data_IF_393347854787
#
_entry.id   IF_393347854787
#
_cell.length_a   1.000
_cell.length_b   1.000
_cell.length_c   1.000
_cell.angle_alpha   90.00
_cell.angle_beta   90.00
_cell.angle_gamma   90.00
#
_symmetry.space_group_name_H-M   'P 1'
#
loop_
_entity.id
_entity.type
_entity.pdbx_description
1 polymer ?
#
# COMPACT_ATOMS: atom_id res chain seq x y z
N UNK A 1 1.37 1.74 9.72
CA UNK A 1 1.26 2.47 8.40
C UNK A 1 2.65 3.60 8.36
N UNK A 2 3.56 3.09 7.61
CA UNK A 2 4.63 3.92 7.32
C UNK A 2 4.35 4.69 6.19
N UNK A 3 3.56 6.04 6.36
CA UNK A 3 3.52 7.70 5.81
C UNK A 3 5.08 7.76 5.38
N UNK A 4 5.81 7.12 4.20
CA UNK A 4 7.56 7.69 3.80
C UNK A 4 7.21 9.16 3.44
N UNK A 5 7.47 9.93 4.50
CA UNK A 5 7.20 11.36 4.40
C UNK A 5 7.70 12.21 3.52
N UNK A 6 6.75 13.37 2.97
CA UNK A 6 6.56 14.23 1.85
C UNK A 6 7.30 14.96 1.07
N UNK A 7 8.87 14.36 1.57
CA UNK A 7 10.36 14.88 1.37
C UNK A 7 11.12 14.29 0.30
N UNK A 8 10.76 12.95 0.02
CA UNK A 8 11.67 12.07 -0.68
C UNK A 8 11.56 12.19 -2.16
N UNK A 9 10.51 12.45 -2.88
CA UNK A 9 10.11 13.75 -4.23
C UNK A 9 9.77 11.72 -4.91
N UNK A 10 9.81 12.14 -6.16
CA UNK A 10 9.61 10.60 -6.96
C UNK A 10 11.14 10.44 -7.68
N UNK A 11 11.21 9.32 -7.46
CA UNK A 11 12.40 8.34 -7.99
C UNK A 11 12.21 7.18 -8.86
N UNK A 12 12.70 7.42 -10.07
CA UNK A 12 12.95 6.35 -11.18
C UNK A 12 13.87 5.40 -10.46
N UNK A 13 13.76 4.14 -10.72
CA UNK A 13 14.06 2.76 -10.05
C UNK A 13 13.87 2.32 -11.45
N UNK A 14 15.65 2.61 -12.04
CA UNK A 14 15.69 1.84 -13.20
C UNK A 14 17.06 0.64 -13.27
N UNK A 15 17.48 0.29 -12.32
CA UNK A 15 18.22 -0.72 -11.97
C UNK A 15 18.39 -0.56 -10.56
N UNK A 16 19.69 -1.69 -9.89
CA UNK A 16 19.29 -2.54 -8.89
C UNK A 16 20.33 -1.06 -7.91
N UNK A 17 21.05 -0.24 -8.55
CA UNK A 17 21.88 1.02 -7.91
C UNK A 17 20.87 1.86 -7.52
N UNK A 18 19.69 2.76 -8.34
CA UNK A 18 19.34 3.25 -8.08
C UNK A 18 17.92 2.78 -6.59
N UNK A 19 17.71 1.44 -6.98
CA UNK A 19 16.80 0.66 -5.64
C UNK A 19 17.43 0.54 -4.63
N UNK A 20 18.72 0.24 -4.74
CA UNK A 20 20.17 0.27 -3.13
C UNK A 20 19.69 1.98 -2.46
N UNK A 21 19.93 3.35 -3.31
CA UNK A 21 19.63 4.25 -3.13
C UNK A 21 18.52 4.43 -2.60
N UNK A 22 17.47 4.66 -3.33
CA UNK A 22 16.39 4.22 -2.51
C UNK A 22 16.01 3.99 -1.49
N UNK A 23 16.29 2.79 -1.18
CA UNK A 23 15.92 1.81 0.16
C UNK A 23 17.18 2.62 1.66
N UNK A 24 18.09 2.97 1.20
CA UNK A 24 18.94 3.68 2.14
C UNK A 24 18.28 4.98 2.72
N UNK A 25 17.50 5.16 1.64
CA UNK A 25 17.17 6.87 1.84
C UNK A 25 15.37 6.60 3.06
N UNK A 26 15.08 5.60 2.47
CA UNK A 26 13.80 5.36 3.24
C UNK A 26 14.61 4.97 4.93
N UNK A 27 15.54 3.97 4.93
CA UNK A 27 16.04 4.44 6.22
C UNK A 27 16.08 5.02 7.16
N UNK A 28 16.43 6.42 6.08
CA UNK A 28 17.03 7.53 6.82
C UNK A 28 16.10 8.40 7.51
N UNK A 29 14.25 8.13 7.20
CA UNK A 29 13.83 8.99 7.43
C UNK A 29 12.86 8.81 8.67
N UNK A 30 12.89 9.83 9.52
CA UNK A 30 12.31 10.06 10.52
C UNK A 30 10.48 9.25 10.48
N UNK A 31 10.26 8.79 11.87
CA UNK A 31 8.66 8.57 11.84
C UNK A 31 8.08 9.49 11.73
N UNK A 32 7.23 9.35 11.02
CA UNK A 32 6.10 11.20 10.90
C UNK A 32 4.97 10.67 12.12
N UNK A 33 4.60 9.33 12.78
CA UNK A 33 3.16 9.59 13.33
C UNK A 33 3.36 8.44 14.32
N UNK A 34 2.60 8.19 15.15
CA UNK A 34 2.80 6.80 16.01
C UNK A 34 1.66 6.60 16.64
N UNK A 35 0.57 7.31 16.66
CA UNK A 35 -0.76 7.17 17.38
C UNK A 35 -1.94 6.26 17.05
N UNK A 36 -2.48 6.93 15.76
CA UNK A 36 -3.27 6.80 15.18
C UNK A 36 -2.84 6.10 13.28
N UNK A 37 -3.59 5.19 12.61
CA UNK A 37 -3.54 4.56 11.52
C UNK A 37 -4.84 5.22 10.87
N UNK A 38 -4.67 6.53 9.43
CA UNK A 38 -5.20 6.94 8.65
C UNK A 38 -4.84 6.12 7.29
N UNK A 39 -5.56 5.16 6.90
CA UNK A 39 -5.45 4.64 5.71
C UNK A 39 -5.73 5.98 4.88
N UNK A 40 -7.09 5.89 4.99
CA UNK A 40 -7.84 7.36 4.35
C UNK A 40 -6.81 8.55 4.04
N UNK A 41 -6.40 9.00 4.93
CA UNK A 41 -5.65 10.00 4.47
C UNK A 41 -4.09 9.18 3.86
N UNK A 42 -3.60 8.09 3.83
CA UNK A 42 -2.59 7.63 2.96
C UNK A 42 -3.02 7.87 1.94
N UNK A 43 -4.22 7.17 0.99
CA UNK A 43 -4.82 6.73 -0.07
C UNK A 43 -4.69 8.27 -0.43
N UNK A 44 -5.43 9.03 -0.03
CA UNK A 44 -5.69 10.23 -0.73
C UNK A 44 -4.11 11.20 -1.09
N UNK A 45 -3.34 11.09 0.00
CA UNK A 45 -1.97 11.77 -0.30
C UNK A 45 -1.45 11.30 -1.47
N UNK A 46 -1.36 9.05 -1.03
CA UNK A 46 -0.71 8.72 -2.33
C UNK A 46 -0.86 8.99 -3.55
N UNK A 47 -2.66 9.31 -3.76
CA UNK A 47 -3.54 9.68 -5.14
C UNK A 47 -3.09 11.01 -5.62
N UNK A 48 -3.25 11.91 -4.62
CA UNK A 48 -2.66 13.55 -4.62
C UNK A 48 -1.27 13.16 -5.46
N UNK A 49 -0.20 12.41 -4.85
CA UNK A 49 1.25 12.68 -5.85
C UNK A 49 1.23 12.13 -6.74
N UNK A 50 0.36 10.75 -6.95
CA UNK A 50 0.35 10.36 -8.51
C UNK A 50 -0.50 11.33 -9.74
N UNK A 51 -1.13 12.55 -9.07
CA UNK A 51 -1.26 13.29 -10.00
C UNK A 51 -0.54 14.20 -9.98
N UNK A 52 0.30 14.30 -9.70
CA UNK A 52 1.11 15.93 -9.55
C UNK A 52 2.34 14.97 -9.96
N UNK A 53 2.41 13.60 -10.46
CA UNK A 53 4.19 12.97 -10.93
C UNK A 53 4.56 13.70 -12.30
N UNK A 54 5.47 13.93 -12.85
CA UNK A 54 6.04 14.63 -13.39
C UNK A 54 6.55 13.10 -14.42
N UNK A 55 6.38 11.62 -14.03
CA UNK A 55 6.07 10.25 -15.09
C UNK A 55 4.90 10.04 -14.95
N UNK A 56 4.98 9.63 -16.73
CA UNK A 56 3.51 8.86 -16.82
C UNK A 56 3.60 7.53 -17.03
N UNK A 57 3.36 6.69 -16.05
CA UNK A 57 3.02 5.40 -16.40
C UNK A 57 2.06 4.89 -16.66
N UNK A 58 1.90 3.73 -17.20
CA UNK A 58 0.91 3.06 -17.94
C UNK A 58 -0.34 2.08 -17.11
N UNK A 59 0.34 2.45 -15.70
CA UNK A 59 -0.20 1.80 -14.46
C UNK A 59 0.02 2.59 -13.25
N UNK A 60 -0.94 2.87 -12.77
CA UNK A 60 -1.00 3.80 -11.17
C UNK A 60 -1.25 3.00 -10.48
N UNK A 61 -0.54 2.39 -9.41
CA UNK A 61 -1.25 1.77 -8.02
C UNK A 61 -0.58 2.49 -6.74
N UNK A 62 -1.53 1.97 -5.94
CA UNK A 62 -1.17 2.54 -4.12
C UNK A 62 -0.83 1.14 -3.55
N UNK A 63 0.29 0.85 -2.47
CA UNK A 63 0.31 0.42 -2.34
C UNK A 63 0.18 0.21 -0.52
N UNK A 64 -0.76 -0.41 -0.04
CA UNK A 64 -1.01 0.17 1.76
C UNK A 64 -0.63 -0.91 2.38
N UNK A 65 0.64 -0.67 3.01
CA UNK A 65 0.98 -2.45 3.98
C UNK A 65 0.24 -1.76 5.54
N UNK A 66 -0.01 -2.35 6.59
CA UNK A 66 -0.49 -1.92 7.48
C UNK A 66 -1.05 -3.59 8.53
N UNK A 67 -0.68 -2.84 9.86
CA UNK A 67 -1.23 -4.09 10.47
C UNK A 67 -2.22 -3.51 11.34
N UNK A 68 -3.48 -2.85 11.37
CA UNK A 68 -4.69 -2.37 11.27
C UNK A 68 -5.85 -1.74 10.58
N UNK A 69 -6.99 -1.61 11.20
CA UNK A 69 -7.94 -0.80 10.50
C UNK A 69 -7.82 0.81 10.55
N UNK A 70 -8.56 1.27 9.40
CA UNK A 70 -8.49 2.92 9.54
C UNK A 70 -9.60 3.23 11.07
N UNK A 71 -8.34 4.11 11.33
CA UNK A 71 -9.02 4.38 13.05
C UNK A 71 -9.08 5.77 13.23
N UNK A 72 -8.31 6.43 11.50
CA UNK A 72 -8.25 7.97 12.02
C UNK A 72 -8.50 8.62 10.48
N UNK A 73 -8.89 9.95 10.40
CA UNK A 73 -9.37 10.34 9.35
C UNK A 73 -10.80 10.08 8.85
N UNK A 74 -11.23 9.95 7.29
CA UNK A 74 -12.37 9.90 6.61
C UNK A 74 -12.70 8.41 6.54
N UNK A 75 -13.97 8.29 6.28
CA UNK A 75 -14.44 6.70 5.61
C UNK A 75 -12.85 6.51 5.00
N UNK A 76 -12.29 5.25 4.75
CA UNK A 76 -11.59 4.43 3.97
C UNK A 76 -12.14 4.48 2.32
N UNK A 77 -13.50 3.90 2.67
CA UNK A 77 -14.48 3.49 1.34
C UNK A 77 -14.94 4.43 0.27
N UNK A 78 -14.75 5.77 0.99
CA UNK A 78 -14.35 6.81 0.41
C UNK A 78 -13.58 7.51 -0.52
N UNK A 79 -12.08 7.55 -0.09
CA UNK A 79 -11.11 7.64 -0.27
C UNK A 79 -10.55 6.81 -1.25
N UNK A 80 -11.11 5.22 -1.32
CA UNK A 80 -10.63 4.55 -1.72
C UNK A 80 -11.26 4.28 -3.27
N UNK A 81 -12.54 4.67 -3.02
CA UNK A 81 -13.74 4.45 -4.52
C UNK A 81 -13.22 5.98 -5.18
N UNK A 82 -12.95 7.28 -4.78
CA UNK A 82 -12.49 8.63 -5.15
C UNK A 82 -11.19 8.00 -6.13
N UNK A 83 -10.76 7.37 -5.53
CA UNK A 83 -9.12 7.30 -6.29
C UNK A 83 -9.46 5.84 -7.07
N UNK A 84 -10.07 5.08 -7.39
CA UNK A 84 -10.13 4.10 -8.06
C UNK A 84 -10.75 5.04 -9.19
N UNK A 85 -12.10 6.05 -9.21
CA UNK A 85 -12.75 6.73 -10.40
C UNK A 85 -10.89 7.31 -11.08
N UNK A 86 -10.10 7.39 -10.06
CA UNK A 86 -9.39 8.14 -11.12
C UNK A 86 -8.51 6.94 -11.90
N UNK A 87 -8.74 5.95 -12.21
CA UNK A 87 -7.85 5.06 -12.63
C UNK A 87 -6.47 4.75 -12.09
N UNK A 88 -6.72 4.79 -10.80
CA UNK A 88 -5.61 4.13 -9.89
C UNK A 88 -5.85 2.88 -9.17
N UNK A 89 -5.03 1.96 -8.95
CA UNK A 89 -5.46 0.56 -8.64
C UNK A 89 -4.48 0.67 -6.97
N UNK A 90 -5.36 -0.15 -5.74
CA UNK A 90 -4.99 -0.06 -4.63
C UNK A 90 -4.69 -1.74 -4.21
N UNK A 91 -3.54 -1.87 -3.87
CA UNK A 91 -3.19 -3.46 -3.42
C UNK A 91 -3.19 -3.08 -2.00
N UNK A 92 -2.97 -3.85 -0.86
CA UNK A 92 -2.73 -4.61 0.34
C UNK A 92 -1.77 -5.24 0.13
N UNK A 93 -1.05 -5.20 1.33
CA UNK A 93 -0.42 -6.13 2.56
C UNK A 93 -0.78 -6.31 3.55
N UNK A 94 -1.29 -7.03 4.46
CA UNK A 94 -1.83 -6.93 5.42
C UNK A 94 -0.65 -7.86 6.47
N UNK A 95 -0.43 -7.14 7.45
CA UNK A 95 0.72 -7.70 8.54
C UNK A 95 -0.20 -8.23 9.74
N UNK A 96 -0.10 -9.46 9.76
CA UNK A 96 -1.11 -9.93 11.22
C UNK A 96 -0.12 -9.85 12.92
N UNK A 97 -0.48 -9.37 13.33
CA UNK A 97 0.33 -9.55 14.62
C UNK A 97 -0.04 -10.05 16.35
N UNK A 98 0.85 -10.95 16.29
CA UNK A 98 1.16 -11.77 17.36
C UNK A 98 -0.01 -10.94 18.78
N UNK A 99 0.00 -9.39 19.11
CA UNK A 99 0.05 -8.97 20.12
C UNK A 99 -1.08 -7.76 19.99
N UNK A 100 -2.32 -8.74 19.69
CA UNK A 100 -3.44 -7.45 19.52
C UNK A 100 -3.32 -6.34 20.57
N UNK A 101 -3.50 -5.23 20.53
CA UNK A 101 -3.24 -3.90 20.76
C UNK A 101 -4.46 -3.97 22.35
N UNK A 102 -4.41 -4.28 23.50
CA UNK A 102 -5.47 -4.37 24.32
C UNK A 102 -6.14 -3.54 24.70
N UNK A 103 -5.94 -2.44 24.44
CA UNK A 103 -7.43 -0.89 24.60
C UNK A 103 -7.93 -1.07 22.78
N UNK A 104 -7.71 -1.26 22.06
CA UNK A 104 -8.54 -1.67 20.69
C UNK A 104 -8.15 -2.83 19.90
N UNK A 105 -8.83 -3.99 20.46
CA UNK A 105 -8.75 -5.50 20.07
C UNK A 105 -8.71 -5.56 18.29
N UNK A 106 -10.06 -4.41 18.43
CA UNK A 106 -10.53 -4.38 17.01
C UNK A 106 -9.95 -3.80 16.03
N UNK A 107 -8.85 -3.14 16.05
CA UNK A 107 -8.14 -2.83 15.27
C UNK A 107 -6.94 -3.32 14.88
N UNK A 108 -6.45 -4.47 15.24
CA UNK A 108 -6.10 -5.36 15.18
C UNK A 108 -6.02 -6.85 14.27
N UNK A 109 -7.33 -6.75 15.23
CA UNK A 109 -8.13 -8.36 14.99
C UNK A 109 -9.73 -7.99 14.06
N UNK A 110 -10.27 -6.71 13.59
CA UNK A 110 -12.07 -6.77 13.34
C UNK A 110 -12.63 -8.26 13.29
N UNK A 111 -13.66 -7.98 12.99
CA UNK A 111 -14.21 -9.14 13.03
C UNK A 111 -14.74 -9.37 11.34
N UNK A 112 -14.45 -10.64 11.38
CA UNK A 112 -13.40 -11.40 10.48
C UNK A 112 -12.48 -11.19 9.86
N UNK A 113 -11.70 -11.02 10.28
CA UNK A 113 -9.94 -10.33 10.51
C UNK A 113 -9.56 -9.61 9.44
N UNK A 114 -7.98 -8.96 9.47
CA UNK A 114 -7.84 -7.92 9.27
C UNK A 114 -7.60 -7.99 7.24
N UNK A 115 -7.39 -9.40 7.24
CA UNK A 115 -7.24 -9.62 5.65
C UNK A 115 -8.82 -9.01 5.17
N UNK A 116 -9.95 -9.69 5.36
CA UNK A 116 -11.19 -9.46 5.24
C UNK A 116 -11.59 -8.08 5.20
N UNK A 117 -11.69 -6.93 6.00
CA UNK A 117 -11.55 -5.90 6.80
C UNK A 117 -10.25 -5.06 5.01
N UNK A 118 -9.14 -5.51 4.70
CA UNK A 118 -8.76 -4.91 3.63
C UNK A 118 -8.98 -5.25 2.10
N UNK A 119 -10.02 -6.34 2.08
CA UNK A 119 -10.97 -7.24 1.15
C UNK A 119 -11.70 -6.18 0.75
N UNK A 120 -12.58 -5.92 1.84
CA UNK A 120 -13.88 -5.47 1.76
C UNK A 120 -13.56 -4.04 2.01
N UNK A 121 -12.98 -3.15 2.19
CA UNK A 121 -12.65 -1.93 2.36
C UNK A 121 -11.76 -1.15 2.05
N UNK A 122 -10.49 -1.34 1.35
CA UNK A 122 -9.18 -0.93 1.67
C UNK A 122 -8.55 -1.19 -0.15
N UNK A 123 -8.85 -2.40 -0.12
CA UNK A 123 -8.00 -2.64 -1.92
C UNK A 123 -8.99 -2.00 -2.89
N UNK A 124 -8.87 -1.94 -4.30
CA UNK A 124 -10.24 -1.54 -5.17
C UNK A 124 -9.02 -1.25 -6.39
N UNK A 125 -9.99 -1.34 -7.47
CA UNK A 125 -9.76 -1.86 -9.13
C UNK A 125 -9.09 -2.81 -10.13
N UNK A 126 -9.08 -2.61 -11.06
CA UNK A 126 -9.03 -3.90 -11.75
C UNK A 126 -7.51 -4.64 -11.15
N UNK A 127 -8.06 -5.79 -10.93
CA UNK A 127 -6.97 -6.94 -10.60
C UNK A 127 -6.22 -6.72 -9.30
N UNK A 128 -7.06 -5.59 -7.96
CA UNK A 128 -6.38 -5.31 -7.20
C UNK A 128 -6.25 -6.17 -6.29
N UNK A 129 -5.27 -6.76 -5.34
CA UNK A 129 -5.30 -7.78 -4.18
C UNK A 129 -4.75 -7.57 -2.99
N UNK A 130 -4.88 -8.49 -1.90
CA UNK A 130 -4.30 -8.52 -0.91
C UNK A 130 -3.51 -9.62 -0.27
N UNK A 131 -2.04 -9.64 0.12
CA UNK A 131 -0.93 -10.50 0.57
C UNK A 131 -1.36 -10.26 1.86
N UNK A 132 -1.16 -11.34 2.93
CA UNK A 132 -0.83 -11.62 4.48
C UNK A 132 0.64 -12.01 4.73
N UNK A 133 1.23 -10.71 5.39
CA UNK A 133 2.52 -11.14 6.23
C UNK A 133 1.66 -11.89 7.59
N UNK A 134 2.46 -13.17 7.65
CA UNK A 134 2.08 -13.85 9.18
C UNK A 134 2.11 -12.95 10.50
N UNK A 135 2.91 -11.98 9.96
CA UNK A 135 3.92 -11.63 11.48
C UNK A 135 4.78 -10.75 10.70
N UNK A 136 5.27 -9.89 11.60
CA UNK A 136 6.31 -8.47 10.86
C UNK A 136 8.27 -9.23 10.52
N UNK A 137 8.01 -10.43 11.26
CA UNK A 137 9.53 -11.56 10.55
C UNK A 137 9.06 -11.68 9.16
N UNK A 138 7.89 -12.29 8.64
CA UNK A 138 7.26 -12.13 7.28
C UNK A 138 7.23 -11.31 6.27
N UNK A 139 7.40 -9.82 6.50
CA UNK A 139 7.01 -9.22 5.90
C UNK A 139 7.62 -9.29 4.74
N UNK A 140 9.41 -8.94 4.85
CA UNK A 140 10.19 -8.58 4.01
C UNK A 140 10.33 -9.36 2.57
N UNK A 141 9.70 -10.98 3.29
CA UNK A 141 9.17 -11.62 1.90
C UNK A 141 7.81 -12.13 1.20
N UNK A 142 6.97 -11.38 2.24
CA UNK A 142 5.91 -10.95 1.41
C UNK A 142 5.72 -9.62 0.58
N UNK A 143 6.44 -8.59 0.70
CA UNK A 143 6.37 -7.25 0.34
C UNK A 143 7.45 -8.15 -1.43
N UNK A 144 8.70 -8.88 -1.20
CA UNK A 144 8.79 -9.63 -2.36
C UNK A 144 7.84 -9.82 -2.99
N UNK A 145 7.38 -11.17 -2.78
CA UNK A 145 6.33 -11.66 -3.26
C UNK A 145 4.81 -10.73 -4.02
N UNK A 146 4.98 -9.90 -2.92
CA UNK A 146 4.14 -8.59 -3.69
C UNK A 146 4.87 -7.84 -5.17
N UNK A 147 5.41 -7.68 -4.74
CA UNK A 147 6.56 -6.69 -5.88
C UNK A 147 6.28 -7.76 -7.44
N UNK A 148 6.79 -8.73 -7.18
CA UNK A 148 7.02 -9.87 -7.98
C UNK A 148 5.31 -10.16 -9.00
N UNK A 149 4.72 -10.37 -8.06
CA UNK A 149 2.84 -10.36 -8.71
C UNK A 149 2.56 -9.18 -9.33
N UNK A 150 2.77 -7.98 -9.12
CA UNK A 150 2.60 -6.58 -9.51
C UNK A 150 3.25 -6.70 -10.39
N UNK A 151 4.48 -7.29 -10.83
CA UNK A 151 5.14 -7.31 -12.18
C UNK A 151 5.15 -8.44 -12.92
N UNK A 152 4.25 -9.21 -12.88
CA UNK A 152 3.96 -10.57 -13.59
C UNK A 152 2.50 -10.01 -14.24
N UNK A 153 1.78 -9.45 -13.38
CA UNK A 153 0.50 -8.97 -13.80
C UNK A 153 0.41 -7.51 -14.99
N UNK A 154 1.45 -6.96 -15.03
CA UNK A 154 1.92 -5.86 -15.53
C UNK A 154 2.46 -6.52 -17.16
N UNK A 155 3.09 -7.54 -17.05
CA UNK A 155 3.61 -8.11 -18.61
C UNK A 155 2.49 -9.41 -19.35
N UNK A 156 1.63 -9.96 -18.05
CA UNK A 156 0.37 -10.83 -18.76
C UNK A 156 -0.81 -9.17 -19.53
N UNK A 157 -0.79 -8.42 -18.99
CA UNK A 157 -1.73 -7.43 -19.53
C UNK A 157 -1.18 -6.71 -20.59
N UNK A 158 -0.16 -6.55 -20.95
CA UNK A 158 0.92 -5.95 -22.38
C UNK A 158 0.74 -7.29 -23.58
N UNK A 159 0.83 -8.21 -23.19
CA UNK A 159 0.86 -9.46 -24.10
C UNK A 159 -0.53 -10.07 -24.99
N UNK A 160 -1.95 -9.08 -24.32
CA UNK A 160 -3.37 -9.53 -24.98
C UNK A 160 -3.41 -8.22 -25.50
N UNK A 161 -2.18 -7.10 -25.56
CA UNK A 161 -2.91 -6.22 -26.36
C UNK A 161 -2.35 -6.19 -27.89
N UNK A 162 -1.32 -7.34 -28.07
CA UNK A 162 -0.42 -7.77 -29.17
C UNK A 162 -1.06 -8.50 -29.96
N UNK A 163 -2.64 -9.27 -29.58
CA UNK A 163 -3.03 -10.12 -30.61
C UNK A 163 -4.33 -9.77 -31.67
#
# INVERSE_FOLDING_TARGET
MLCVGCDTGEVMIDGPGAARKFGDQLLELPRAFADRTSISGGIEFASAQLERAPFQGSRRTIDVSGDGTNNAGRDVKLARDETIAKGIVINGLVILSDRPVPWNAEHTNPPGGLEKYYQDNVIGGPGAFVLVAENFNSFGRAIIKKLIAEIALHSASQSVIMR
#
